data_IF_155527195684
#
_entry.id   IF_155527195684
#
_cell.length_a   1.000
_cell.length_b   1.000
_cell.length_c   1.000
_cell.angle_alpha   90.00
_cell.angle_beta   90.00
_cell.angle_gamma   90.00
#
_symmetry.space_group_name_H-M   'P 1'
#
loop_
_entity.id
_entity.type
_entity.pdbx_description
1 polymer ?
#
# COMPACT_ATOMS: atom_id res chain seq x y z
N UNK A 1 11.29 -9.30 11.04
CA UNK A 1 9.81 -9.09 10.65
C UNK A 1 10.02 -8.28 9.55
N UNK A 2 9.29 -8.20 8.24
CA UNK A 2 9.97 -7.22 7.91
C UNK A 2 9.13 -5.87 8.01
N UNK A 3 9.25 -4.55 7.59
CA UNK A 3 8.59 -3.48 7.93
C UNK A 3 8.64 -2.77 6.32
N UNK A 4 7.63 -2.05 5.70
CA UNK A 4 7.66 -1.57 4.49
C UNK A 4 7.00 0.21 4.52
N UNK A 5 7.60 0.58 3.73
CA UNK A 5 7.20 2.41 4.06
C UNK A 5 7.07 2.29 2.61
N UNK A 6 5.90 2.92 2.08
CA UNK A 6 5.33 3.40 0.55
C UNK A 6 5.16 4.30 0.52
N UNK A 7 5.46 5.33 -0.50
CA UNK A 7 5.51 7.06 -0.58
C UNK A 7 4.45 6.82 -2.10
N UNK A 8 3.38 7.69 -1.51
CA UNK A 8 2.44 7.64 -2.78
C UNK A 8 2.31 9.03 -3.49
N UNK A 9 2.66 9.51 -4.40
CA UNK A 9 2.17 10.82 -4.80
C UNK A 9 0.68 10.96 -5.38
N UNK A 10 -0.16 11.43 -5.39
CA UNK A 10 -1.28 11.13 -6.06
C UNK A 10 -1.37 12.38 -6.48
N UNK A 11 -2.10 12.45 -8.21
CA UNK A 11 -3.09 13.75 -9.23
C UNK A 11 -3.52 14.38 -8.32
N UNK A 12 -3.41 15.94 -8.03
CA UNK A 12 -4.51 16.67 -7.51
C UNK A 12 -5.62 16.79 -7.63
N UNK A 13 -6.79 16.35 -6.36
CA UNK A 13 -8.30 16.21 -6.72
C UNK A 13 -8.81 14.64 -6.88
N UNK A 14 -7.64 14.11 -6.84
CA UNK A 14 -7.88 12.15 -6.94
C UNK A 14 -8.21 11.68 -5.60
N UNK A 15 -8.02 12.48 -4.37
CA UNK A 15 -7.90 11.93 -2.82
C UNK A 15 -8.57 11.10 -2.51
N UNK A 16 -10.43 11.64 -2.28
CA UNK A 16 -11.49 10.68 -2.35
C UNK A 16 -11.69 8.96 -2.78
N UNK A 17 -10.78 9.03 -4.22
CA UNK A 17 -10.97 7.96 -5.11
C UNK A 17 -9.84 7.21 -4.81
N UNK A 18 -8.52 7.66 -4.83
CA UNK A 18 -7.66 6.96 -4.02
C UNK A 18 -8.09 6.65 -2.34
N UNK A 19 -8.15 7.40 -1.94
CA UNK A 19 -7.90 6.91 -0.51
C UNK A 19 -9.37 5.47 0.17
N UNK A 20 -10.60 5.35 -1.33
CA UNK A 20 -11.52 4.49 -1.36
C UNK A 20 -11.21 3.38 -1.60
N UNK A 21 -10.37 3.72 -2.93
CA UNK A 21 -9.52 2.76 -3.26
C UNK A 21 -8.73 1.71 -2.12
N UNK A 22 -7.88 2.63 -1.19
CA UNK A 22 -7.00 2.17 -0.55
C UNK A 22 -7.68 1.45 0.64
N UNK A 23 -8.72 1.73 1.14
CA UNK A 23 -9.44 1.46 1.96
C UNK A 23 -9.67 0.06 2.07
N UNK A 24 -10.42 -0.16 0.40
CA UNK A 24 -10.94 -1.65 -0.08
C UNK A 24 -9.69 -2.74 -0.25
N UNK A 25 -8.25 -2.15 -0.89
CA UNK A 25 -7.47 -3.24 -0.40
C UNK A 25 -6.98 -3.24 1.30
N UNK A 26 -6.80 -2.81 1.83
CA UNK A 26 -6.44 -2.98 3.20
C UNK A 26 -7.82 -4.00 3.54
N UNK A 27 -9.04 -3.79 3.10
CA UNK A 27 -9.86 -4.96 3.29
C UNK A 27 -9.65 -6.15 3.32
N UNK A 28 -9.07 -5.93 2.10
CA UNK A 28 -8.56 -7.31 1.13
C UNK A 28 -7.45 -8.47 2.20
N UNK A 29 -6.51 -6.99 2.21
CA UNK A 29 -5.38 -7.40 2.66
C UNK A 29 -5.49 -8.27 4.18
N UNK A 30 -6.26 -7.71 4.85
CA UNK A 30 -6.49 -7.92 6.13
C UNK A 30 -7.44 -9.05 6.43
N UNK A 31 -8.19 -9.55 5.66
CA UNK A 31 -9.01 -10.75 5.13
C UNK A 31 -8.37 -12.02 4.73
N UNK A 32 -7.30 -11.89 3.91
CA UNK A 32 -6.97 -12.86 2.89
C UNK A 32 -5.37 -12.80 2.99
N UNK A 33 -4.64 -12.55 4.30
CA UNK A 33 -3.03 -12.41 4.19
C UNK A 33 -2.87 -12.50 5.61
N UNK A 34 -2.80 -13.43 5.77
CA UNK A 34 -2.43 -13.86 7.24
C UNK A 34 -0.70 -13.55 7.67
N UNK A 35 -0.03 -13.50 6.49
CA UNK A 35 1.14 -12.97 6.86
C UNK A 35 1.37 -11.84 7.18
N UNK A 36 0.40 -11.05 6.55
CA UNK A 36 0.33 -9.25 6.97
C UNK A 36 0.09 -9.09 8.00
N UNK A 37 0.74 -8.24 9.24
CA UNK A 37 0.69 -7.54 10.02
C UNK A 37 -0.08 -5.93 10.42
N UNK A 38 0.83 -5.33 9.78
CA UNK A 38 0.13 -3.76 9.84
C UNK A 38 0.00 -3.26 8.11
N UNK A 39 -1.07 -2.68 7.85
CA UNK A 39 -1.34 -2.26 6.42
C UNK A 39 -2.55 -0.82 6.59
N UNK A 40 -1.78 0.09 6.97
CA UNK A 40 -2.26 1.54 7.28
C UNK A 40 -2.03 2.27 6.25
N UNK A 41 -3.15 3.46 5.60
CA UNK A 41 -2.20 4.55 4.39
C UNK A 41 -2.40 5.60 5.60
N UNK A 42 -1.64 6.42 5.69
CA UNK A 42 -1.85 7.97 6.26
C UNK A 42 -1.35 9.14 5.59
N UNK A 43 -1.98 10.35 5.75
CA UNK A 43 -1.92 11.73 5.43
C UNK A 43 -0.34 11.59 5.56
N UNK A 44 -0.06 13.12 4.54
CA UNK A 44 1.20 14.00 5.48
C UNK A 44 0.74 15.58 5.20
N UNK A 45 1.72 16.40 5.62
CA UNK A 45 1.41 17.63 5.08
C UNK A 45 0.86 18.28 4.22
N UNK A 46 1.92 17.51 2.77
CA UNK A 46 1.35 17.44 1.25
C UNK A 46 0.35 16.45 1.08
N UNK A 47 -0.94 17.56 0.56
CA UNK A 47 -2.58 16.84 0.41
C UNK A 47 -2.33 16.23 -0.76
N UNK A 48 -1.03 16.04 -1.59
CA UNK A 48 -1.28 15.06 -2.58
C UNK A 48 -0.33 13.61 -2.17
N UNK A 49 0.44 13.47 -0.74
CA UNK A 49 1.13 12.38 -0.34
C UNK A 49 0.59 11.94 0.52
N UNK A 50 0.72 10.79 0.50
CA UNK A 50 0.55 9.75 1.57
C UNK A 50 1.54 8.74 1.20
N UNK A 51 1.30 8.05 2.96
CA UNK A 51 2.55 6.94 3.33
C UNK A 51 1.91 5.66 3.90
N UNK A 52 1.87 4.89 2.81
CA UNK A 52 1.81 3.33 3.64
C UNK A 52 2.65 2.98 4.44
N UNK A 53 2.07 2.10 5.88
CA UNK A 53 2.92 1.80 6.80
C UNK A 53 2.43 0.09 6.53
N UNK A 54 3.42 -0.58 6.56
CA UNK A 54 3.50 -2.16 6.67
C UNK A 54 3.88 -3.24 7.17
N UNK A 55 3.34 -3.95 7.84
CA UNK A 55 4.67 -5.01 8.57
C UNK A 55 3.88 -6.43 7.95
N UNK A 56 5.56 -7.53 7.51
CA UNK A 56 5.27 -9.07 7.27
C UNK A 56 5.56 -9.70 7.92
N UNK A 57 5.43 -10.61 8.38
CA UNK A 57 6.02 -11.71 8.95
C UNK A 57 7.32 -12.43 8.73
N UNK A 58 7.91 -12.49 7.39
CA UNK A 58 8.77 -12.72 6.30
C UNK A 58 8.54 -12.38 5.23
N UNK A 59 9.90 -12.49 4.45
CA UNK A 59 9.85 -12.11 3.24
C UNK A 59 9.03 -13.16 2.43
N UNK A 60 8.60 -14.32 3.22
CA UNK A 60 7.66 -15.25 2.30
C UNK A 60 6.42 -14.47 2.03
N UNK A 61 5.34 -14.16 2.96
CA UNK A 61 4.52 -13.22 3.17
C UNK A 61 4.62 -11.85 2.49
N UNK A 62 5.28 -11.26 2.35
CA UNK A 62 5.56 -10.06 1.50
C UNK A 62 5.30 -10.32 -0.17
N UNK A 63 6.47 -11.31 -0.79
CA UNK A 63 6.04 -11.99 -1.66
C UNK A 63 4.66 -12.47 -2.47
N UNK A 64 3.85 -13.48 -1.40
CA UNK A 64 2.36 -13.77 -1.43
C UNK A 64 1.54 -12.66 -1.76
N UNK A 65 1.96 -11.21 -0.99
CA UNK A 65 1.37 -9.73 -0.90
C UNK A 65 1.01 -9.53 -2.62
N UNK A 66 2.78 -9.30 -3.41
CA UNK A 66 2.90 -8.85 -4.55
C UNK A 66 2.37 -9.91 -5.25
N UNK A 67 2.07 -10.99 -5.14
CA UNK A 67 1.36 -11.78 -6.20
C UNK A 67 0.08 -12.30 -5.95
N UNK A 68 -0.65 -11.67 -5.02
CA UNK A 68 -2.05 -11.55 -5.21
C UNK A 68 -2.79 -11.00 -5.66
N UNK A 69 -4.51 -11.42 -6.51
CA UNK A 69 -5.39 -10.77 -7.27
C UNK A 69 -5.16 -9.41 -6.64
N UNK A 70 -5.60 -9.45 -5.78
CA UNK A 70 -6.13 -8.13 -5.09
C UNK A 70 -4.98 -6.63 -5.26
N UNK A 71 -4.14 -6.87 -5.14
CA UNK A 71 -2.83 -6.38 -5.14
C UNK A 71 -2.36 -6.09 -6.87
N UNK A 72 -2.77 -6.67 -7.74
CA UNK A 72 -2.38 -6.50 -8.98
C UNK A 72 -3.87 -5.58 -9.72
N UNK A 73 -4.80 -6.30 -9.21
CA UNK A 73 -5.77 -5.29 -9.28
C UNK A 73 -5.74 -4.01 -8.89
N UNK A 74 -5.43 -3.72 -7.59
CA UNK A 74 -5.29 -2.00 -7.31
C UNK A 74 -4.31 -1.55 -7.90
N UNK A 75 -2.95 -2.46 -8.25
CA UNK A 75 -2.03 -1.58 -9.11
C UNK A 75 -2.29 -0.67 -10.15
N UNK A 76 -3.33 -1.23 -10.96
CA UNK A 76 -3.82 -1.13 -12.18
C UNK A 76 -4.76 0.01 -12.07
N UNK A 77 -5.76 0.21 -10.74
CA UNK A 77 -6.57 1.22 -10.74
C UNK A 77 -5.79 2.43 -10.08
N UNK A 78 -4.76 1.90 -9.51
CA UNK A 78 -3.63 3.36 -8.64
C UNK A 78 -3.25 4.11 -10.49
N UNK A 79 -2.95 3.38 -11.31
CA UNK A 79 -2.80 4.16 -12.35
C UNK A 79 -3.32 5.13 -12.92
N UNK A 80 -4.80 4.98 -12.42
CA UNK A 80 -5.29 6.50 -12.66
C UNK A 80 -5.17 7.79 -11.63
N UNK A 81 -4.56 7.66 -10.46
CA UNK A 81 -4.48 8.51 -9.81
C UNK A 81 -3.16 8.92 -9.23
N UNK A 82 -2.24 7.61 -9.36
CA UNK A 82 -0.80 7.97 -9.08
C UNK A 82 -0.22 8.97 -10.26
N UNK A 83 0.76 10.38 -9.57
CA UNK A 83 1.34 11.04 -10.32
C UNK A 83 2.50 10.77 -10.76
N UNK A 84 3.27 9.51 -10.53
CA UNK A 84 4.30 8.67 -10.29
C UNK A 84 4.51 7.72 -9.96
N UNK A 85 5.80 6.80 -9.69
CA UNK A 85 5.92 5.80 -9.52
C UNK A 85 6.20 5.88 -8.06
N UNK A 86 5.10 4.66 -7.27
CA UNK A 86 5.81 4.64 -5.87
C UNK A 86 6.65 4.12 -5.53
N UNK A 87 7.29 5.25 -4.02
CA UNK A 87 8.88 5.10 -3.63
C UNK A 87 8.54 4.01 -2.39
N UNK A 88 9.39 2.86 -2.79
CA UNK A 88 8.99 1.67 -1.79
C UNK A 88 10.19 1.29 -1.43
N UNK A 89 10.73 1.45 0.29
CA UNK A 89 11.19 0.75 1.45
C UNK A 89 11.11 -0.44 2.03
N UNK A 90 12.02 -1.47 1.88
CA UNK A 90 11.77 -2.57 2.57
C UNK A 90 13.08 -2.55 3.67
N UNK A 91 12.48 -2.90 4.86
CA UNK A 91 13.32 -2.73 6.54
C UNK A 91 13.05 -3.67 6.98
N UNK A 92 14.35 -4.19 7.73
CA UNK A 92 14.44 -5.79 8.39
C UNK A 92 14.25 -4.62 9.93
N UNK A 93 13.40 -5.58 10.85
CA UNK A 93 13.39 -5.56 12.23
C UNK A 93 14.96 -6.15 12.63
N UNK A 94 14.77 -4.79 13.64
CA UNK A 94 16.42 -5.45 14.43
C UNK A 94 15.88 -6.17 15.94
#
# INVERSE_FOLDING_TARGET
>A
MLGVIAKLTIKPGTNADFEATMKALQAKVQADEPGNKLYALHKTDDATVYIMLERYADEAALAAHRAAPHFKELCRKLGDYLAGRPDVQVLQEV
#
